data_IF_845118523894
#
_entry.id   IF_845118523894
#
_cell.length_a   1.000
_cell.length_b   1.000
_cell.length_c   1.000
_cell.angle_alpha   90.00
_cell.angle_beta   90.00
_cell.angle_gamma   90.00
#
_symmetry.space_group_name_H-M   'P 1'
#
loop_
_entity.id
_entity.type
_entity.pdbx_description
1 polymer ?
#
# COMPACT_ATOMS: atom_id res chain seq x y z
N UNK A 1 -13.23 0.64 -16.37
CA UNK A 1 -12.98 1.32 -15.28
C UNK A 1 -11.53 0.28 -15.10
N UNK A 2 -10.75 1.45 -14.81
CA UNK A 2 -8.75 0.74 -15.05
C UNK A 2 -8.60 -0.44 -13.42
N UNK A 3 -8.44 -1.52 -14.20
CA UNK A 3 -8.05 -2.16 -12.57
C UNK A 3 -6.95 -2.28 -12.31
N UNK A 4 -7.24 -1.47 -10.83
CA UNK A 4 -6.31 -0.88 -9.80
C UNK A 4 -5.34 -1.77 -8.94
N UNK A 5 -4.98 -3.16 -9.69
CA UNK A 5 -4.68 -4.59 -9.21
C UNK A 5 -3.21 -4.56 -9.59
N UNK A 6 -2.74 -5.26 -8.27
CA UNK A 6 -1.17 -5.47 -8.99
C UNK A 6 -0.38 -6.66 -8.09
N UNK A 7 0.88 -6.94 -8.59
CA UNK A 7 1.61 -7.93 -7.80
C UNK A 7 2.80 -6.74 -7.07
N UNK A 8 3.48 -7.10 -5.89
CA UNK A 8 4.33 -6.55 -5.62
C UNK A 8 5.01 -7.52 -4.45
N UNK A 9 6.50 -6.98 -4.23
CA UNK A 9 7.48 -7.91 -3.67
C UNK A 9 7.43 -7.28 -1.92
N UNK A 10 7.04 -7.95 -1.30
CA UNK A 10 7.14 -7.41 0.45
C UNK A 10 8.28 -6.72 0.56
N UNK A 11 9.18 -5.82 0.87
CA UNK A 11 10.14 -5.54 1.63
C UNK A 11 9.74 -4.91 2.69
N UNK A 12 10.88 -5.05 3.71
CA UNK A 12 11.20 -4.57 4.95
C UNK A 12 12.53 -3.89 5.19
N UNK A 13 12.01 -2.79 6.13
CA UNK A 13 12.71 -1.39 6.24
C UNK A 13 12.51 -1.42 7.91
N UNK A 14 13.28 -1.99 9.03
CA UNK A 14 13.93 -2.45 9.70
C UNK A 14 12.85 -3.03 10.64
N UNK A 15 11.45 -3.33 11.41
CA UNK A 15 10.79 -4.18 11.42
C UNK A 15 9.87 -4.33 10.70
N UNK A 16 9.20 -3.01 9.68
CA UNK A 16 7.89 -2.84 8.78
C UNK A 16 7.94 -3.12 7.77
N UNK A 17 7.18 -4.43 7.55
CA UNK A 17 7.18 -4.74 5.75
C UNK A 17 6.26 -4.08 5.00
N UNK A 18 6.57 -3.71 3.83
CA UNK A 18 6.05 -2.48 2.96
C UNK A 18 5.95 -3.03 1.24
N UNK A 19 5.28 -2.27 0.66
CA UNK A 19 5.23 -2.92 -0.78
C UNK A 19 4.89 -1.31 -1.26
N UNK A 20 6.21 -1.18 -2.50
CA UNK A 20 5.63 0.05 -3.48
C UNK A 20 4.56 -0.68 -4.27
N UNK A 21 4.14 0.85 -4.72
CA UNK A 21 2.52 1.28 -5.56
C UNK A 21 3.32 1.43 -6.93
N UNK A 22 2.90 1.36 -7.93
CA UNK A 22 2.89 1.61 -9.26
C UNK A 22 2.64 2.58 -9.22
N UNK A 23 3.36 3.86 -10.36
CA UNK A 23 3.32 5.20 -10.41
C UNK A 23 1.60 5.46 -10.63
N UNK A 24 1.20 4.39 -11.83
CA UNK A 24 -0.31 4.62 -12.06
C UNK A 24 -1.05 4.99 -11.29
N UNK A 25 -1.25 3.77 -10.73
CA UNK A 25 -2.05 3.39 -9.31
C UNK A 25 -2.15 4.83 -8.23
N UNK A 26 -0.48 5.36 -8.12
CA UNK A 26 -0.31 6.41 -7.31
C UNK A 26 -1.14 7.99 -7.84
N UNK A 27 -1.53 7.63 -9.17
CA UNK A 27 -1.59 9.06 -9.37
C UNK A 27 -2.79 8.81 -9.21
N UNK A 28 -3.66 7.49 -10.13
CA UNK A 28 -4.82 7.96 -9.44
C UNK A 28 -5.86 7.90 -8.56
N UNK A 29 -4.91 7.61 -7.11
CA UNK A 29 -4.56 7.56 -5.33
C UNK A 29 -4.77 9.07 -5.45
N UNK A 30 -3.89 10.26 -6.38
CA UNK A 30 -3.76 10.90 -5.85
C UNK A 30 -4.95 12.11 -6.43
N UNK A 31 -4.77 11.86 -7.52
CA UNK A 31 -6.88 12.46 -8.36
C UNK A 31 -7.79 11.96 -7.60
N UNK A 32 -7.98 10.53 -7.19
CA UNK A 32 -9.48 10.84 -6.38
C UNK A 32 -9.05 11.35 -4.84
N UNK A 33 -7.90 11.43 -4.02
CA UNK A 33 -7.68 12.09 -3.06
C UNK A 33 -7.49 13.65 -2.82
N UNK A 34 -7.30 14.37 -3.94
CA UNK A 34 -7.39 16.18 -4.31
C UNK A 34 -5.96 16.20 -3.98
N UNK A 35 -5.07 15.44 -3.68
CA UNK A 35 -3.65 15.90 -3.12
C UNK A 35 -2.69 14.62 -3.27
N UNK A 36 -1.58 15.34 -3.16
CA UNK A 36 -0.29 14.20 -3.67
C UNK A 36 0.83 14.34 -2.47
N UNK A 37 0.26 14.57 -1.24
CA UNK A 37 0.76 14.44 0.29
C UNK A 37 0.70 13.73 1.29
N UNK A 38 1.53 13.45 1.44
CA UNK A 38 1.43 12.23 2.87
C UNK A 38 1.00 12.72 3.91
N UNK A 39 0.11 12.14 4.69
CA UNK A 39 -0.38 10.74 4.37
C UNK A 39 -1.70 11.02 3.36
N UNK A 40 -1.70 10.07 2.59
CA UNK A 40 -2.91 9.68 1.96
C UNK A 40 -4.21 8.61 2.19
N UNK A 41 -5.15 8.74 2.74
CA UNK A 41 -5.92 7.57 3.57
C UNK A 41 -5.95 6.85 1.97
N UNK A 42 -6.00 5.41 2.09
CA UNK A 42 -6.28 4.30 1.51
C UNK A 42 -7.24 3.39 1.47
N UNK A 43 -7.64 2.59 0.44
CA UNK A 43 -8.66 1.44 1.48
C UNK A 43 -8.78 0.47 -0.18
N UNK A 44 -8.45 -0.58 0.21
CA UNK A 44 -8.41 -2.17 -0.91
C UNK A 44 -8.39 -3.21 -0.01
N UNK A 45 -7.80 -4.15 -0.84
CA UNK A 45 -7.91 -5.58 -0.83
C UNK A 45 -5.91 -5.71 -0.74
N UNK A 46 -5.91 -6.62 0.25
CA UNK A 46 -4.14 -7.49 -0.04
C UNK A 46 -4.76 -8.96 0.23
N UNK A 47 -4.60 -9.95 -1.06
CA UNK A 47 -5.46 -11.30 -1.25
C UNK A 47 -5.97 -11.69 -0.82
N UNK A 48 -7.03 -10.63 -0.91
CA UNK A 48 -8.87 -10.71 -0.62
C UNK A 48 -9.16 -10.05 0.34
N UNK A 49 -8.57 -9.77 1.54
CA UNK A 49 -8.64 -9.12 3.05
C UNK A 49 -8.45 -7.93 2.62
N UNK A 50 -9.23 -6.87 3.23
CA UNK A 50 -9.88 -5.74 3.60
C UNK A 50 -8.62 -5.00 4.08
N UNK A 51 -8.26 -3.85 3.70
CA UNK A 51 -7.87 -2.94 4.23
C UNK A 51 -7.98 -1.18 4.61
N UNK A 52 -7.81 -0.62 5.62
CA UNK A 52 -7.90 0.61 5.18
C UNK A 52 -6.86 1.46 6.05
N UNK A 53 -6.04 2.63 5.46
CA UNK A 53 -4.79 2.86 5.91
C UNK A 53 -4.40 3.96 5.44
N UNK A 54 -3.58 4.81 6.14
CA UNK A 54 -2.32 5.60 5.51
C UNK A 54 -1.43 5.02 4.34
N UNK A 55 -1.68 5.71 2.95
CA UNK A 55 -0.12 5.60 2.12
C UNK A 55 0.58 6.55 2.63
N UNK A 56 1.66 6.40 2.71
CA UNK A 56 2.97 6.98 3.70
C UNK A 56 4.07 7.26 2.19
N UNK A 57 4.80 8.62 2.64
CA UNK A 57 5.84 9.34 1.83
C UNK A 57 6.92 8.90 2.94
N UNK A 58 8.09 8.38 2.60
CA UNK A 58 9.26 8.59 3.47
C UNK A 58 10.45 8.57 2.66
N UNK A 59 11.21 9.40 2.48
CA UNK A 59 13.03 9.53 1.44
C UNK A 59 12.33 9.34 0.30
N UNK A 60 11.55 10.40 -0.02
CA UNK A 60 11.21 10.46 -1.52
C UNK A 60 10.14 9.02 -1.92
N UNK A 61 9.89 7.83 -1.22
CA UNK A 61 9.21 6.72 -1.90
C UNK A 61 7.71 6.61 -1.19
N UNK A 62 7.26 6.30 -2.03
CA UNK A 62 5.97 6.23 -1.94
C UNK A 62 5.47 4.61 -1.11
N UNK A 63 5.75 4.71 0.12
CA UNK A 63 5.29 3.44 0.98
C UNK A 63 3.93 2.89 1.46
N UNK A 64 3.10 1.66 1.15
CA UNK A 64 2.05 0.54 1.72
C UNK A 64 2.76 0.32 2.41
N UNK A 65 2.21 0.36 3.64
CA UNK A 65 2.89 -0.87 4.61
C UNK A 65 1.67 -1.92 5.15
N UNK A 66 2.34 -3.21 4.97
CA UNK A 66 1.69 -4.32 5.15
C UNK A 66 1.89 -5.09 6.46
N UNK A 67 0.90 -4.77 7.40
CA UNK A 67 1.12 -5.63 8.43
C UNK A 67 0.49 -6.78 8.20
N UNK A 68 1.13 -7.63 9.34
CA UNK A 68 1.05 -9.14 9.17
C UNK A 68 -0.87 -9.58 9.50
N UNK A 69 -1.40 -8.57 9.98
CA UNK A 69 -3.02 -8.70 9.86
C UNK A 69 -3.63 -8.60 8.58
N UNK A 70 -2.45 -8.23 7.51
CA UNK A 70 -3.19 -8.03 6.09
C UNK A 70 -2.91 -9.27 5.39
N UNK A 71 -1.77 -10.36 6.08
CA UNK A 71 -1.39 -11.52 5.46
C UNK A 71 -2.03 -12.37 5.86
N UNK A 72 -3.11 -13.48 5.33
CA UNK A 72 -3.23 -14.68 5.52
C UNK A 72 -3.07 -15.98 5.63
N UNK A 73 -1.40 -15.28 5.42
CA UNK A 73 -0.64 -16.86 5.51
C UNK A 73 0.52 -16.10 5.75
N UNK A 74 0.42 -15.44 6.96
CA UNK A 74 1.85 -14.99 7.76
C UNK A 74 2.84 -16.17 8.38
N UNK A 75 3.92 -16.36 8.02
CA UNK A 75 4.45 -17.48 8.95
C UNK A 75 3.94 -17.31 10.07
N UNK A 76 3.16 -18.41 10.71
CA UNK A 76 3.02 -18.83 12.05
C UNK A 76 4.42 -19.04 12.29
N UNK A 77 4.91 -18.53 13.11
CA UNK A 77 6.36 -19.58 14.31
C UNK A 77 6.12 -20.37 14.89
#
# INVERSE_FOLDING_TARGET
>A
MKDNSFTAVLEIIGINPFVFVPDEILEDIFKAAGKNKSPVPVKGTVNGKEFKQNLMKYLGEWRLYVNLLMLKNSPKE
#
